data_IF_406259095846
#
_entry.id   IF_406259095846
#
_cell.length_a   1.000
_cell.length_b   1.000
_cell.length_c   1.000
_cell.angle_alpha   90.00
_cell.angle_beta   90.00
_cell.angle_gamma   90.00
#
_symmetry.space_group_name_H-M   'P 1'
#
loop_
_entity.id
_entity.type
_entity.pdbx_description
1 polymer ?
#
# COMPACT_ATOMS: atom_id res chain seq x y z
N UNK A 1 -13.21 2.30 10.45
CA UNK A 1 -12.45 2.78 11.79
C UNK A 1 -11.24 3.55 11.56
N UNK A 2 -10.91 3.92 13.53
CA UNK A 2 -9.83 4.88 13.33
C UNK A 2 -8.90 3.48 13.32
N UNK A 3 -8.82 2.28 13.19
CA UNK A 3 -8.16 1.09 13.45
C UNK A 3 -7.90 0.75 11.53
N UNK A 4 -8.79 0.88 10.99
CA UNK A 4 -8.89 1.03 9.38
C UNK A 4 -7.87 2.11 8.78
N UNK A 5 -8.18 3.59 9.38
CA UNK A 5 -7.13 4.70 8.98
C UNK A 5 -5.95 4.21 9.41
N UNK A 6 -5.74 3.74 10.56
CA UNK A 6 -3.94 3.41 10.92
C UNK A 6 -3.01 2.21 10.43
N UNK A 7 -3.80 1.73 9.30
CA UNK A 7 -3.61 0.40 8.10
C UNK A 7 -2.58 1.22 6.98
N UNK A 8 -3.49 2.50 6.95
CA UNK A 8 -3.07 3.18 5.42
C UNK A 8 -2.03 4.07 6.07
N UNK A 9 -2.34 4.94 6.70
CA UNK A 9 -1.69 6.57 7.04
C UNK A 9 -1.35 6.39 8.38
N UNK A 10 -0.20 6.43 8.28
CA UNK A 10 1.34 6.64 9.50
C UNK A 10 1.27 8.54 9.04
N UNK A 11 1.40 9.15 10.45
CA UNK A 11 1.86 10.15 10.98
C UNK A 11 3.38 10.32 11.75
N UNK A 12 4.18 10.82 11.12
CA UNK A 12 5.64 10.85 11.73
C UNK A 12 5.63 12.33 12.63
N UNK A 13 6.70 11.90 13.80
CA UNK A 13 6.54 13.03 14.61
C UNK A 13 7.23 14.43 13.78
N UNK A 14 7.89 14.54 13.13
CA UNK A 14 8.51 15.96 11.99
C UNK A 14 7.51 16.31 11.33
N UNK A 15 6.48 15.79 11.74
CA UNK A 15 5.04 16.47 10.78
C UNK A 15 4.59 15.63 9.53
N UNK A 16 5.18 14.83 9.06
CA UNK A 16 5.15 14.42 8.02
C UNK A 16 3.94 13.12 7.91
N UNK A 17 3.25 13.09 6.17
CA UNK A 17 2.04 12.02 6.56
C UNK A 17 2.72 11.07 5.41
N UNK A 18 2.56 9.57 5.44
CA UNK A 18 2.88 8.94 4.47
C UNK A 18 1.13 7.84 4.69
N UNK A 19 0.71 7.82 3.45
CA UNK A 19 0.07 7.19 2.92
C UNK A 19 0.42 6.21 2.21
N UNK A 20 0.15 4.74 2.41
CA UNK A 20 0.06 3.81 1.67
C UNK A 20 -1.34 2.85 1.05
N UNK A 21 -1.58 2.99 -0.43
CA UNK A 21 -2.42 2.39 -0.53
C UNK A 21 -2.08 1.56 -1.93
N UNK A 22 -3.17 0.73 -1.81
CA UNK A 22 -3.23 -0.41 -2.92
C UNK A 22 -4.06 -0.60 -3.74
N UNK A 23 -3.93 0.23 -5.06
CA UNK A 23 -5.27 0.00 -6.19
C UNK A 23 -6.23 -1.47 -6.40
N UNK A 24 -7.18 -1.48 -6.24
CA UNK A 24 -8.33 -2.58 -6.48
C UNK A 24 -7.59 -3.87 -7.92
N UNK A 25 -7.09 -2.82 -8.81
CA UNK A 25 -6.10 -3.66 -10.08
C UNK A 25 -4.96 -4.32 -9.86
N UNK A 26 -4.71 -3.73 -9.08
CA UNK A 26 -3.10 -3.68 -8.13
C UNK A 26 -3.28 -5.28 -7.20
N UNK A 27 -4.62 -4.99 -6.37
CA UNK A 27 -4.79 -6.43 -5.44
C UNK A 27 -5.49 -7.57 -6.59
N UNK A 28 -5.62 -7.50 -7.15
CA UNK A 28 -6.38 -8.49 -8.12
C UNK A 28 -4.87 -8.80 -8.79
N UNK A 29 -4.13 -8.15 -9.08
CA UNK A 29 -3.03 -8.75 -9.82
C UNK A 29 -1.81 -9.10 -9.19
N UNK A 30 -1.91 -8.66 -7.48
CA UNK A 30 -0.87 -9.46 -6.36
C UNK A 30 -1.17 -10.77 -6.49
N UNK A 31 -2.91 -10.93 -6.30
CA UNK A 31 -3.13 -11.99 -5.69
C UNK A 31 -3.14 -12.94 -6.98
N UNK A 32 -3.52 -13.33 -8.21
CA UNK A 32 -3.00 -13.93 -9.18
C UNK A 32 -1.96 -13.67 -9.74
N UNK A 33 -0.21 -13.01 -9.48
CA UNK A 33 0.88 -13.21 -9.47
C UNK A 33 1.59 -12.96 -8.33
N UNK A 34 1.72 -13.70 -7.48
CA UNK A 34 2.93 -13.03 -6.04
C UNK A 34 4.15 -12.69 -6.71
N UNK A 35 4.55 -13.54 -7.32
CA UNK A 35 5.63 -12.31 -7.66
C UNK A 35 6.06 -10.97 -8.23
N UNK A 36 4.89 -9.91 -8.43
CA UNK A 36 4.80 -8.67 -8.41
C UNK A 36 5.05 -8.32 -6.89
N UNK A 37 4.81 -8.58 -6.06
CA UNK A 37 4.69 -8.45 -4.25
C UNK A 37 6.06 -7.51 -3.97
N UNK A 38 7.17 -8.53 -4.57
CA UNK A 38 8.59 -8.25 -4.26
C UNK A 38 9.36 -7.01 -5.27
N UNK A 39 8.51 -6.53 -5.98
CA UNK A 39 8.88 -5.49 -7.27
C UNK A 39 8.97 -4.29 -6.94
N UNK A 40 9.85 -3.21 -6.70
CA UNK A 40 9.95 -2.19 -6.03
C UNK A 40 8.85 -1.01 -6.64
N UNK A 41 8.14 -1.13 -8.52
CA UNK A 41 7.88 -0.69 -8.85
C UNK A 41 6.46 -2.12 -9.59
N UNK A 42 5.29 -2.18 -9.45
CA UNK A 42 4.72 -3.65 -10.31
C UNK A 42 4.13 -2.89 -11.64
N UNK A 43 4.29 -1.82 -12.03
CA UNK A 43 3.89 -1.43 -13.42
C UNK A 43 5.00 -0.52 -14.16
N UNK A 44 6.08 -1.18 -14.06
CA UNK A 44 7.19 -0.55 -14.98
C UNK A 44 7.13 -1.43 -15.97
#
# INVERSE_FOLDING_TARGET
>A
TVEERQHYVRNHANGDITVRMTCDYCAEAYANNPELAGLASPLQ
#
